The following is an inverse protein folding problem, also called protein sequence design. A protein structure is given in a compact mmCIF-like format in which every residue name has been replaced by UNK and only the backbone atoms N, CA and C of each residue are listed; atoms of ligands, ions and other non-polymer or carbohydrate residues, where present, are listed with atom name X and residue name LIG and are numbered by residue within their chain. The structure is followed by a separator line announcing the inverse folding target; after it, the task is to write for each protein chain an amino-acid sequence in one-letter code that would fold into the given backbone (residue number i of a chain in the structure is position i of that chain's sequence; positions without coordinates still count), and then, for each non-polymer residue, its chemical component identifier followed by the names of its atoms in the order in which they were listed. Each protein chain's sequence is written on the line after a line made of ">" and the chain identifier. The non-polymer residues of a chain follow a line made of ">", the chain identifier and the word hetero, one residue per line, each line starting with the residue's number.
data_IF_013349081598
#
_entry.id   IF_013349081598
#
_cell.length_a   1.000
_cell.length_b   1.000
_cell.length_c   1.000
_cell.angle_alpha   90.00
_cell.angle_beta   90.00
_cell.angle_gamma   90.00
#
_symmetry.space_group_name_H-M   'P 1'
#
loop_
_entity.id
_entity.type
_entity.pdbx_description
1 polymer ?
#
# COMPACT_ATOMS: atom_id res chain seq x y z
N UNK A 1 -52.79 9.86 -6.33
CA UNK A 1 -51.96 10.97 -7.04
C UNK A 1 -50.42 11.62 -6.30
N UNK A 2 -50.49 12.13 -5.45
CA UNK A 2 -49.13 12.53 -4.68
C UNK A 2 -48.35 11.67 -4.04
N UNK A 3 -48.90 10.47 -3.34
CA UNK A 3 -48.59 9.27 -2.68
C UNK A 3 -47.58 8.54 -3.84
N UNK A 4 -48.57 8.08 -5.03
CA UNK A 4 -47.80 7.39 -5.78
C UNK A 4 -46.49 7.67 -6.44
N UNK A 5 -46.47 9.51 -6.72
CA UNK A 5 -45.53 9.96 -6.95
C UNK A 5 -44.60 9.76 -6.26
N UNK A 6 -44.77 9.89 -4.77
CA UNK A 6 -43.64 9.88 -4.04
C UNK A 6 -42.99 8.94 -4.04
N UNK A 7 -43.91 7.63 -4.18
CA UNK A 7 -43.09 5.69 -4.24
C UNK A 7 -42.16 5.76 -5.32
N UNK A 8 -42.91 6.05 -6.45
CA UNK A 8 -42.47 6.09 -7.45
C UNK A 8 -41.08 6.71 -7.69
N UNK A 9 -40.70 8.07 -6.85
CA UNK A 9 -39.61 8.60 -6.78
C UNK A 9 -38.88 8.25 -5.81
N UNK A 10 -39.28 7.55 -4.58
CA UNK A 10 -38.51 6.91 -3.82
C UNK A 10 -37.56 5.85 -4.53
N UNK A 11 -38.43 4.70 -5.33
CA UNK A 11 -38.18 3.79 -5.91
C UNK A 11 -36.63 3.75 -6.83
N UNK A 12 -36.65 5.36 -7.61
CA UNK A 12 -35.90 5.24 -8.85
C UNK A 12 -35.02 5.94 -7.85
N UNK A 13 -35.00 6.98 -6.66
CA UNK A 13 -34.03 7.31 -5.64
C UNK A 13 -33.25 5.99 -5.13
N UNK A 14 -34.00 4.80 -4.58
CA UNK A 14 -33.16 4.20 -4.00
C UNK A 14 -32.68 3.05 -5.27
N UNK A 15 -32.72 3.43 -6.00
CA UNK A 15 -32.51 2.08 -7.80
C UNK A 15 -30.84 3.17 -7.38
N UNK A 16 -31.14 3.59 -8.29
CA UNK A 16 -29.96 5.12 -8.15
C UNK A 16 -29.08 4.90 -6.82
N UNK A 17 -29.45 4.90 -5.71
CA UNK A 17 -28.19 4.89 -4.31
C UNK A 17 -27.84 3.45 -4.60
N UNK A 18 -28.15 2.51 -5.10
CA UNK A 18 -27.75 1.12 -4.94
C UNK A 18 -26.38 0.87 -6.28
N UNK A 19 -27.19 1.40 -7.11
CA UNK A 19 -26.31 1.39 -8.77
C UNK A 19 -24.90 2.43 -8.01
N UNK A 20 -24.77 3.42 -7.98
CA UNK A 20 -23.78 4.34 -7.71
C UNK A 20 -23.05 4.32 -6.94
N UNK A 21 -23.68 4.02 -5.43
CA UNK A 21 -22.54 3.57 -4.37
C UNK A 21 -22.11 2.36 -4.51
N UNK A 22 -22.53 0.89 -5.14
CA UNK A 22 -22.10 -0.10 -5.31
C UNK A 22 -20.34 0.19 -6.42
N UNK A 23 -20.83 0.96 -7.66
CA UNK A 23 -19.66 1.13 -8.65
C UNK A 23 -18.60 2.21 -7.66
N UNK A 24 -18.85 3.07 -6.58
CA UNK A 24 -17.78 3.96 -6.08
C UNK A 24 -17.49 3.48 -4.70
N UNK A 25 -18.01 2.49 -4.33
CA UNK A 25 -17.27 2.05 -3.22
C UNK A 25 -16.23 0.96 -3.97
N UNK A 26 -16.38 0.71 -5.35
CA UNK A 26 -15.01 -0.36 -5.97
C UNK A 26 -14.02 0.82 -6.36
N UNK A 27 -14.04 2.20 -6.63
CA UNK A 27 -13.27 3.14 -7.11
C UNK A 27 -13.56 3.65 -8.42
N UNK A 28 -14.76 3.26 -8.91
CA UNK A 28 -15.18 3.94 -10.00
C UNK A 28 -15.03 5.17 -10.06
N UNK A 29 -14.43 6.18 -10.97
CA UNK A 29 -14.19 7.87 -10.86
C UNK A 29 -15.57 8.65 -11.51
N UNK A 30 -15.99 9.70 -10.39
CA UNK A 30 -16.97 10.09 -10.72
C UNK A 30 -16.68 11.02 -12.01
N UNK A 31 -16.30 10.75 -12.83
CA UNK A 31 -16.27 11.47 -14.02
C UNK A 31 -17.70 11.32 -14.73
N UNK A 32 -17.54 12.59 -15.32
CA UNK A 32 -18.96 12.44 -16.47
C UNK A 32 -19.75 11.15 -17.30
N UNK A 33 -18.77 10.37 -17.76
CA UNK A 33 -18.42 9.88 -18.71
C UNK A 33 -19.23 8.22 -18.06
N UNK A 34 -18.63 8.04 -16.20
CA UNK A 34 -18.95 6.97 -15.84
C UNK A 34 -20.37 7.35 -15.42
N UNK A 35 -20.89 8.50 -14.96
CA UNK A 35 -22.10 8.98 -14.35
C UNK A 35 -22.94 8.68 -15.36
N UNK A 36 -22.92 8.64 -16.60
CA UNK A 36 -24.00 8.72 -17.62
C UNK A 36 -24.06 7.17 -17.93
N UNK A 37 -22.85 6.24 -17.89
CA UNK A 37 -22.63 4.68 -18.35
C UNK A 37 -23.98 4.45 -17.20
N UNK A 38 -23.72 4.61 -15.93
CA UNK A 38 -24.48 4.09 -14.34
C UNK A 38 -25.77 4.64 -14.89
N UNK A 39 -26.04 5.88 -14.89
CA UNK A 39 -27.53 6.73 -15.27
C UNK A 39 -28.23 6.09 -16.80
N UNK A 40 -27.28 4.58 -17.56
CA UNK A 40 -28.07 4.06 -18.94
C UNK A 40 -28.51 2.98 -18.05
N UNK A 41 -27.67 2.21 -17.50
CA UNK A 41 -27.82 1.04 -16.71
C UNK A 41 -28.89 1.17 -15.80
N UNK A 42 -29.28 2.55 -15.01
CA UNK A 42 -30.36 3.01 -14.22
C UNK A 42 -31.39 2.79 -14.94
N UNK A 43 -31.44 4.09 -16.46
CA UNK A 43 -32.65 3.65 -17.14
C UNK A 43 -33.45 2.32 -17.60
N UNK A 44 -32.25 1.39 -18.40
CA UNK A 44 -32.22 0.40 -19.17
C UNK A 44 -33.14 -0.92 -17.84
N UNK A 45 -32.73 -0.55 -16.59
CA UNK A 45 -32.94 -1.57 -15.41
C UNK A 45 -34.33 -1.17 -15.10
N UNK A 46 -34.55 0.20 -14.82
CA UNK A 46 -35.91 1.02 -14.56
C UNK A 46 -36.88 0.28 -15.73
N UNK A 47 -36.73 0.70 -16.99
CA UNK A 47 -37.62 0.32 -17.99
C UNK A 47 -38.24 -0.87 -17.84
N UNK A 48 -37.40 -1.86 -17.51
CA UNK A 48 -37.17 -3.48 -17.17
C UNK A 48 -38.45 -3.63 -16.35
N UNK A 49 -37.87 -3.07 -15.09
CA UNK A 49 -38.73 -3.37 -13.85
C UNK A 49 -40.31 -2.47 -14.33
N UNK A 50 -40.24 -2.00 -15.34
CA UNK A 50 -41.31 -1.33 -15.49
C UNK A 50 -42.47 -2.13 -16.44
N UNK A 51 -41.82 -2.72 -17.27
CA UNK A 51 -42.66 -3.67 -18.19
C UNK A 51 -43.34 -5.00 -17.44
N UNK A 52 -41.68 -5.74 -17.08
CA UNK A 52 -42.15 -6.21 -16.35
C UNK A 52 -43.40 -6.42 -14.90
N UNK A 53 -43.29 -5.36 -14.17
CA UNK A 53 -44.27 -5.32 -13.33
C UNK A 53 -45.83 -5.46 -13.91
N UNK A 54 -46.08 -4.64 -15.19
CA UNK A 54 -47.17 -4.76 -15.39
C UNK A 54 -47.67 -5.92 -15.83
N UNK A 55 -46.73 -7.01 -16.32
CA UNK A 55 -47.25 -8.29 -16.54
C UNK A 55 -47.36 -9.57 -15.51
N UNK A 56 -46.20 -8.97 -14.27
CA UNK A 56 -46.32 -10.10 -13.48
C UNK A 56 -47.01 -9.87 -12.08
N UNK A 57 -47.15 -8.36 -11.98
CA UNK A 57 -47.79 -7.64 -11.06
C UNK A 57 -46.67 -7.78 -9.69
N UNK A 58 -47.25 -6.29 -8.60
CA UNK A 58 -45.96 -6.07 -7.95
C UNK A 58 -45.14 -7.11 -7.23
N UNK A 59 -46.19 -8.40 -6.72
CA UNK A 59 -45.62 -9.20 -5.38
C UNK A 59 -43.99 -9.90 -6.25
N UNK A 60 -44.54 -10.24 -7.01
CA UNK A 60 -43.27 -10.81 -7.79
C UNK A 60 -42.26 -10.08 -8.71
N UNK A 61 -42.52 -9.02 -8.93
CA UNK A 61 -41.30 -8.13 -8.98
C UNK A 61 -40.58 -7.71 -8.27
N UNK A 62 -41.07 -7.60 -6.69
CA UNK A 62 -40.51 -7.65 -5.73
C UNK A 62 -39.09 -8.45 -5.30
N UNK A 63 -39.56 -10.00 -5.58
CA UNK A 63 -38.88 -10.91 -5.59
C UNK A 63 -37.63 -10.86 -6.71
N UNK A 64 -38.09 -10.62 -7.89
CA UNK A 64 -37.49 -11.03 -8.89
C UNK A 64 -36.24 -9.57 -8.78
N UNK A 65 -36.34 -8.58 -8.12
CA UNK A 65 -35.75 -7.29 -8.47
C UNK A 65 -34.27 -6.98 -8.51
N UNK A 66 -33.51 -8.56 -7.46
CA UNK A 66 -32.42 -8.40 -7.95
C UNK A 66 -31.60 -8.98 -9.04
N UNK A 67 -32.56 -9.53 -9.92
CA UNK A 67 -32.62 -10.14 -11.07
C UNK A 67 -32.26 -9.54 -11.98
N UNK A 68 -33.47 -8.32 -11.96
CA UNK A 68 -33.31 -6.78 -13.19
C UNK A 68 -32.57 -5.52 -12.38
N UNK A 69 -31.82 -5.84 -11.04
CA UNK A 69 -31.28 -4.56 -11.34
C UNK A 69 -29.54 -4.93 -10.43
N UNK A 70 -29.35 -5.76 -9.81
CA UNK A 70 -28.34 -6.37 -8.94
C UNK A 70 -27.34 -7.37 -9.96
N UNK A 71 -28.13 -8.14 -10.80
CA UNK A 71 -27.29 -8.92 -11.72
C UNK A 71 -26.32 -8.33 -12.78
N UNK A 72 -27.41 -7.34 -13.48
CA UNK A 72 -26.69 -6.53 -14.82
C UNK A 72 -25.45 -5.60 -14.23
N UNK A 73 -25.86 -5.20 -12.95
CA UNK A 73 -24.62 -4.04 -12.19
C UNK A 73 -23.59 -4.92 -12.21
N UNK A 74 -23.92 -6.29 -11.51
CA UNK A 74 -22.73 -7.15 -11.18
C UNK A 74 -21.80 -7.30 -12.29
N UNK A 75 -22.34 -7.75 -13.45
CA UNK A 75 -22.33 -7.94 -15.21
C UNK A 75 -21.22 -7.03 -15.31
N UNK A 76 -21.60 -5.63 -15.57
CA UNK A 76 -21.66 -4.62 -15.61
C UNK A 76 -19.77 -4.00 -14.86
N UNK A 77 -19.93 -4.16 -13.43
CA UNK A 77 -18.75 -4.21 -12.82
C UNK A 77 -17.84 -5.56 -13.08
N UNK A 78 -18.14 -6.43 -13.54
CA UNK A 78 -17.25 -7.51 -13.55
C UNK A 78 -16.53 -7.47 -14.98
N UNK A 79 -17.63 -7.13 -16.19
CA UNK A 79 -17.08 -7.53 -17.19
C UNK A 79 -16.22 -6.06 -18.09
N UNK A 80 -17.37 -5.23 -17.61
CA UNK A 80 -16.73 -3.96 -18.46
C UNK A 80 -16.25 -2.85 -17.78
N UNK A 81 -16.35 -2.92 -16.25
CA UNK A 81 -15.18 -2.35 -15.18
C UNK A 81 -14.11 -2.97 -15.04
N UNK A 82 -14.02 -4.15 -14.92
CA UNK A 82 -12.93 -5.37 -15.02
C UNK A 82 -12.75 -5.65 -13.21
N UNK A 83 -13.38 -5.46 -12.48
CA UNK A 83 -13.28 -5.71 -11.23
C UNK A 83 -13.62 -7.22 -10.72
N UNK A 84 -12.90 -7.89 -9.73
CA UNK A 84 -12.80 -8.77 -9.31
C UNK A 84 -14.18 -9.45 -9.40
N UNK A 85 -14.79 -10.64 -9.26
CA UNK A 85 -15.90 -11.07 -8.71
C UNK A 85 -16.84 -10.89 -7.31
N UNK A 86 -15.70 -11.27 -6.03
CA UNK A 86 -15.97 -11.54 -5.12
C UNK A 86 -15.92 -9.60 -4.37
N UNK A 87 -15.22 -8.59 -4.58
CA UNK A 87 -15.26 -7.32 -4.24
C UNK A 87 -16.42 -6.82 -4.95
N UNK A 88 -16.93 -7.24 -5.80
CA UNK A 88 -17.84 -6.57 -6.77
C UNK A 88 -19.58 -7.15 -6.25
N UNK A 89 -19.42 -8.67 -5.52
CA UNK A 89 -20.57 -8.90 -4.95
C UNK A 89 -20.84 -8.03 -3.51
N UNK A 90 -19.64 -7.98 -3.25
CA UNK A 90 -19.82 -7.16 -1.46
C UNK A 90 -19.89 -5.81 -1.24
N UNK A 91 -19.62 -5.46 -2.36
CA UNK A 91 -20.08 -3.78 -2.20
C UNK A 91 -21.16 -3.66 -3.23
N UNK A 92 -22.13 -4.61 -3.48
CA UNK A 92 -23.89 -4.83 -3.93
C UNK A 92 -24.47 -5.00 -2.72
N UNK A 93 -24.23 -5.54 -1.80
CA UNK A 93 -24.81 -6.41 -0.53
C UNK A 93 -24.08 -4.96 0.24
N UNK A 94 -23.13 -4.49 0.45
CA UNK A 94 -22.87 -3.15 1.69
C UNK A 94 -23.82 -2.02 1.02
N UNK A 95 -23.89 -1.64 0.08
CA UNK A 95 -24.65 -0.70 -0.41
C UNK A 95 -25.94 -1.44 -0.40
N UNK A 96 -26.91 -2.21 -0.32
CA UNK A 96 -28.14 -2.38 0.21
C UNK A 96 -27.98 -2.50 1.29
N UNK A 97 -27.15 -2.90 2.21
CA UNK A 97 -27.13 -2.21 3.68
C UNK A 97 -27.62 -1.66 4.22
N UNK A 98 -26.48 -0.32 3.36
CA UNK A 98 -26.45 1.22 3.95
C UNK A 98 -27.86 2.18 3.33
N UNK A 99 -28.75 1.12 2.09
CA UNK A 99 -29.93 1.89 1.83
C UNK A 99 -30.92 1.41 3.00
N UNK A 100 -31.28 0.40 3.43
CA UNK A 100 -31.61 0.10 5.04
C UNK A 100 -31.75 1.48 6.02
N UNK A 101 -31.03 2.12 6.07
CA UNK A 101 -30.54 3.23 7.09
C UNK A 101 -32.14 3.97 6.65
N UNK A 102 -32.46 4.31 5.41
CA UNK A 102 -33.79 4.96 4.64
C UNK A 102 -35.07 4.35 5.36
N UNK A 103 -35.08 3.28 5.07
CA UNK A 103 -36.03 2.58 5.77
C UNK A 103 -36.58 2.33 7.17
N UNK A 104 -35.26 2.46 7.93
CA UNK A 104 -35.32 2.41 9.46
C UNK A 104 -36.29 3.89 9.68
N UNK A 105 -35.60 4.92 9.12
CA UNK A 105 -35.44 6.10 9.35
C UNK A 105 -37.32 6.37 9.26
N UNK A 106 -37.64 6.15 8.40
CA UNK A 106 -39.05 5.98 7.28
C UNK A 106 -40.02 5.41 8.50
N UNK A 107 -39.70 4.32 8.24
CA UNK A 107 -40.53 3.45 9.47
C UNK A 107 -40.54 4.41 10.82
N UNK A 108 -40.04 4.86 11.67
CA UNK A 108 -39.74 5.89 12.62
C UNK A 108 -41.09 6.86 12.57
N UNK A 109 -40.52 7.52 11.68
CA UNK A 109 -41.42 8.64 11.17
C UNK A 109 -43.10 8.03 10.49
N UNK A 110 -42.76 6.85 10.62
CA UNK A 110 -44.41 6.66 9.67
C UNK A 110 -45.27 6.57 11.28
N UNK A 111 -44.64 5.86 12.61
CA UNK A 111 -45.18 5.02 13.42
C UNK A 111 -45.39 6.70 14.66
N UNK A 112 -44.92 7.83 14.20
CA UNK A 112 -45.11 8.80 14.85
C UNK A 112 -46.05 9.69 14.34
N UNK A 113 -46.45 9.50 12.83
CA UNK A 113 -46.75 10.55 12.18
C UNK A 113 -48.18 9.75 11.69
N UNK A 114 -48.39 8.35 11.73
CA UNK A 114 -49.31 8.01 11.10
C UNK A 114 -49.85 7.82 9.70
N UNK A 115 -48.85 8.94 8.40
CA UNK A 115 -49.30 9.55 7.36
C UNK A 115 -48.29 8.66 6.33
N UNK A 116 -48.37 7.91 5.50
CA UNK A 116 -47.64 7.22 4.42
C UNK A 116 -47.01 8.72 3.60
N UNK A 117 -47.24 9.26 3.33
CA UNK A 117 -46.49 9.93 2.49
C UNK A 117 -45.41 10.55 3.08
N UNK A 118 -45.46 11.36 4.62
CA UNK A 118 -44.04 11.52 5.49
C UNK A 118 -43.20 10.00 5.42
N UNK A 119 -43.39 9.23 5.24
CA UNK A 119 -42.69 7.61 5.27
C UNK A 119 -41.67 8.12 4.14
N UNK A 120 -42.41 8.09 2.91
CA UNK A 120 -42.01 7.91 1.43
C UNK A 120 -40.98 9.64 1.04
N UNK A 121 -41.33 10.54 1.66
CA UNK A 121 -41.30 11.50 1.88
C UNK A 121 -39.45 11.56 2.33
N UNK A 122 -39.68 11.37 3.87
CA UNK A 122 -38.67 10.92 4.45
C UNK A 122 -37.69 10.03 4.47
N UNK A 123 -37.87 8.90 3.21
CA UNK A 123 -36.93 8.44 2.90
C UNK A 123 -36.19 8.90 1.93
N UNK A 124 -36.92 9.45 0.99
CA UNK A 124 -36.09 10.20 -0.21
C UNK A 124 -35.26 11.13 0.33
N UNK A 125 -35.13 12.33 1.12
CA UNK A 125 -34.54 12.58 1.91
C UNK A 125 -33.22 12.43 2.60
N UNK A 126 -33.28 11.02 3.28
CA UNK A 126 -32.49 9.94 3.99
C UNK A 126 -31.61 9.37 2.99
N UNK A 127 -32.21 8.75 2.17
CA UNK A 127 -31.34 8.32 1.14
C UNK A 127 -30.40 9.64 0.39
N UNK A 128 -30.67 10.66 -0.41
CA UNK A 128 -29.50 11.67 -0.66
C UNK A 128 -28.85 12.25 0.73
N UNK A 129 -29.21 12.05 2.19
CA UNK A 129 -28.44 12.52 3.06
C UNK A 129 -27.00 11.58 2.96
N UNK A 130 -27.82 10.39 3.18
CA UNK A 130 -26.59 9.07 3.46
C UNK A 130 -26.16 9.04 2.33
N UNK A 131 -26.83 8.73 0.59
CA UNK A 131 -25.83 8.64 -0.25
C UNK A 131 -24.62 10.02 -0.53
N UNK A 132 -24.90 11.52 0.27
CA UNK A 132 -24.17 12.01 0.34
C UNK A 132 -22.60 11.90 1.42
N UNK A 133 -23.08 11.32 2.19
CA UNK A 133 -22.30 11.11 3.35
C UNK A 133 -21.26 9.82 2.77
N UNK A 134 -22.08 8.95 2.77
CA UNK A 134 -20.99 7.85 2.08
C UNK A 134 -20.10 8.23 0.87
N UNK A 135 -20.68 9.18 -0.18
CA UNK A 135 -19.62 9.56 -1.17
C UNK A 135 -18.69 10.38 -0.70
N UNK A 136 -18.83 11.15 -0.02
CA UNK A 136 -17.85 11.97 0.79
C UNK A 136 -16.54 11.35 1.70
N UNK A 137 -17.01 11.05 2.24
CA UNK A 137 -15.96 10.61 4.26
C UNK A 137 -15.86 9.07 3.75
N UNK A 138 -17.10 8.07 3.08
CA UNK A 138 -16.34 6.77 3.10
C UNK A 138 -15.83 5.49 1.95
N UNK A 139 -16.50 6.22 0.99
CA UNK A 139 -15.60 5.69 -0.59
C UNK A 139 -14.42 5.47 -0.54
N UNK A 140 -13.47 6.49 0.16
CA UNK A 140 -12.10 6.24 -0.06
C UNK A 140 -11.94 4.70 0.54
N UNK A 141 -11.90 5.12 1.69
CA UNK A 141 -11.88 4.07 2.61
C UNK A 141 -12.52 2.43 2.34
N UNK A 142 -13.47 2.16 1.57
CA UNK A 142 -14.20 1.54 1.17
C UNK A 142 -13.75 1.06 -0.16
N UNK A 143 -13.10 1.85 -1.13
CA UNK A 143 -12.01 1.69 -2.28
C UNK A 143 -10.87 0.54 -1.44
N UNK A 144 -10.20 1.10 -0.65
CA UNK A 144 -9.28 0.40 0.13
C UNK A 144 -9.59 -0.74 0.45
N UNK A 145 -10.60 -0.94 1.11
CA UNK A 145 -11.30 -2.25 1.84
C UNK A 145 -11.52 -3.34 0.71
N UNK A 146 -11.81 -2.79 -0.30
CA UNK A 146 -12.53 -3.75 -1.09
C UNK A 146 -11.30 -4.35 -2.26
N UNK A 147 -9.88 -3.57 -2.23
CA UNK A 147 -8.65 -3.96 -2.74
C UNK A 147 -7.89 -4.69 -2.27
N UNK A 148 -8.40 -5.02 -1.07
CA UNK A 148 -7.84 -6.34 -0.18
C UNK A 148 -8.35 -7.85 -1.22
N UNK A 149 -7.37 -8.77 -0.09
CA UNK A 149 -7.00 -10.43 -0.33
C UNK A 149 -8.48 -10.69 -0.36
N UNK A 150 -8.91 -11.47 -1.46
CA UNK A 150 -10.56 -12.52 -0.99
C UNK A 150 -10.64 -12.92 0.41
N UNK A 151 -9.47 -13.65 0.66
CA UNK A 151 -10.39 -14.37 2.34
C UNK A 151 -10.38 -13.01 3.42
N UNK A 152 -10.04 -11.55 3.24
CA UNK A 152 -10.28 -10.61 4.05
C UNK A 152 -11.60 -10.31 3.29
N UNK A 153 -11.79 -10.07 2.00
CA UNK A 153 -12.60 -9.96 1.54
C UNK A 153 -14.37 -10.70 1.71
N UNK A 154 -14.12 -11.87 1.97
CA UNK A 154 -15.03 -13.19 2.72
C UNK A 154 -15.67 -13.03 4.17
N UNK A 155 -14.48 -12.31 4.46
CA UNK A 155 -14.71 -11.76 6.09
C UNK A 155 -15.35 -10.04 6.38
N UNK A 156 -15.17 -9.33 5.47
CA UNK A 156 -15.72 -8.26 5.48
C UNK A 156 -16.86 -8.41 4.91
N UNK A 157 -17.46 -9.23 3.54
CA UNK A 157 -18.68 -9.34 3.10
C UNK A 157 -19.10 -10.44 3.27
N UNK A 158 -19.24 -11.05 4.31
CA UNK A 158 -20.08 -12.36 4.63
C UNK A 158 -21.30 -11.47 5.76
N UNK A 159 -20.48 -10.65 6.63
CA UNK A 159 -22.39 -10.25 7.22
C UNK A 159 -23.23 -9.35 6.20
N UNK A 160 -22.71 -8.34 5.34
CA UNK A 160 -23.87 -7.56 4.73
C UNK A 160 -24.51 -8.84 3.67
N UNK A 161 -23.79 -10.07 3.12
CA UNK A 161 -24.88 -10.67 2.27
C UNK A 161 -25.23 -11.66 3.27
N UNK A 162 -25.17 -11.92 4.56
CA UNK A 162 -26.31 -13.21 5.21
C UNK A 162 -27.31 -12.31 5.73
N UNK A 163 -27.15 -10.23 5.74
CA UNK A 163 -28.45 -9.27 6.28
C UNK A 163 -29.49 -9.43 5.33
N UNK A 164 -28.18 -9.33 3.66
CA UNK A 164 -29.07 -9.39 2.19
C UNK A 164 -30.27 -10.60 2.16
N UNK A 165 -29.55 -12.07 2.37
CA UNK A 165 -30.15 -13.04 2.51
C UNK A 165 -31.37 -13.03 3.52
N UNK A 166 -30.94 -13.06 4.27
CA UNK A 166 -32.10 -12.84 5.64
C UNK A 166 -33.20 -11.87 5.16
N UNK A 167 -32.70 -10.62 5.23
CA UNK A 167 -33.82 -9.60 4.86
C UNK A 167 -34.78 -9.92 3.46
N UNK A 168 -33.97 -10.18 2.68
CA UNK A 168 -34.91 -10.99 1.27
C UNK A 168 -35.71 -12.46 1.53
N UNK A 169 -35.11 -13.15 2.94
CA UNK A 169 -36.05 -14.41 2.70
C UNK A 169 -37.31 -13.81 3.76
N UNK A 170 -36.74 -12.68 4.66
CA UNK A 170 -37.81 -12.42 5.65
C UNK A 170 -39.19 -11.65 5.27
N UNK A 171 -38.82 -10.68 4.37
CA UNK A 171 -39.41 -9.80 3.36
C UNK A 171 -40.09 -9.72 2.77
N UNK A 172 -39.50 -10.56 1.52
CA UNK A 172 -39.94 -10.68 -0.14
C UNK A 172 -41.04 -12.17 -0.03
N UNK A 173 -39.99 -13.48 0.85
CA UNK A 173 -40.33 -14.52 0.38
C UNK A 173 -41.13 -15.35 1.20
N UNK A 174 -41.28 -14.86 2.67
CA UNK A 174 -42.43 -14.95 3.78
C UNK A 174 -42.57 -14.03 4.10
N UNK A 175 -44.06 -14.18 4.71
CA UNK A 175 -44.86 -12.92 5.57
C UNK A 175 -44.53 -13.23 6.68
N UNK A 176 -43.57 -14.13 7.04
CA UNK A 176 -42.73 -14.31 8.89
C UNK A 176 -42.97 -12.97 9.86
N UNK A 177 -42.07 -12.35 9.23
CA UNK A 177 -41.69 -10.80 9.64
C UNK A 177 -43.22 -9.84 10.20
N UNK A 178 -44.25 -10.42 9.37
CA UNK A 178 -45.53 -9.35 8.99
C UNK A 178 -46.62 -9.78 10.18
N UNK A 179 -46.46 -10.32 10.86
CA UNK A 179 -47.33 -11.16 12.00
C UNK A 179 -46.87 -10.81 13.31
N UNK A 180 -47.43 -9.43 13.66
CA UNK A 180 -46.73 -8.89 14.95
C UNK A 180 -45.95 -7.81 14.96
N UNK A 181 -45.56 -7.17 16.08
CA UNK A 181 -44.70 -6.31 16.25
C UNK A 181 -43.18 -5.72 15.32
N UNK A 182 -43.85 -5.77 14.08
CA UNK A 182 -42.15 -5.91 13.15
C UNK A 182 -41.20 -5.03 13.27
N UNK A 183 -41.15 -3.94 13.61
CA UNK A 183 -40.13 -2.72 14.15
C UNK A 183 -39.27 -3.31 15.13
N UNK A 184 -39.27 -4.28 15.68
CA UNK A 184 -38.32 -4.67 16.60
C UNK A 184 -37.26 -5.71 16.39
N UNK A 185 -37.72 -6.97 15.96
CA UNK A 185 -36.56 -7.59 15.02
C UNK A 185 -35.90 -7.54 13.56
N UNK A 186 -36.44 -6.66 12.91
CA UNK A 186 -35.95 -6.07 11.74
C UNK A 186 -35.12 -5.00 12.26
N UNK A 187 -35.29 -4.18 13.13
CA UNK A 187 -33.96 -3.38 14.19
C UNK A 187 -32.77 -3.73 14.25
N UNK A 188 -33.42 -4.94 15.14
CA UNK A 188 -32.22 -5.32 15.65
C UNK A 188 -31.07 -6.04 14.90
N UNK A 189 -31.45 -7.10 13.60
CA UNK A 189 -30.68 -7.05 13.25
C UNK A 189 -30.11 -6.09 12.35
N UNK A 190 -30.47 -4.97 11.15
CA UNK A 190 -29.80 -3.89 10.64
C UNK A 190 -29.01 -3.31 11.73
N UNK A 191 -29.34 -3.06 13.26
CA UNK A 191 -28.59 -2.28 14.37
C UNK A 191 -26.87 -3.06 14.60
N UNK A 192 -27.56 -4.61 14.47
CA UNK A 192 -26.37 -5.25 14.38
C UNK A 192 -24.93 -5.34 13.60
N UNK A 193 -25.71 -5.08 12.46
CA UNK A 193 -25.37 -5.37 10.79
C UNK A 193 -24.32 -3.78 10.73
N UNK A 194 -24.94 -2.65 11.27
CA UNK A 194 -24.57 -1.15 11.43
C UNK A 194 -23.31 -0.99 12.51
N UNK A 195 -23.66 -1.41 13.02
CA UNK A 195 -22.52 -1.57 14.59
C UNK A 195 -21.11 -2.07 14.13
N UNK A 196 -21.51 -3.19 13.89
CA UNK A 196 -20.06 -4.27 12.65
C UNK A 196 -19.55 -3.35 11.92
N UNK A 197 -20.55 -2.68 11.04
CA UNK A 197 -19.60 -2.10 9.73
C UNK A 197 -18.94 -0.93 10.05
N UNK A 198 -19.66 -0.30 11.27
CA UNK A 198 -18.90 1.03 11.95
C UNK A 198 -17.54 0.23 12.75
N UNK A 199 -17.59 -0.75 13.05
CA UNK A 199 -16.08 -1.40 14.06
C UNK A 199 -15.68 -2.07 12.91
N UNK A 200 -15.80 -2.31 11.62
CA UNK A 200 -14.92 -2.76 10.98
C UNK A 200 -14.04 -1.55 9.83
N UNK A 201 -14.81 -0.39 9.81
CA UNK A 201 -14.49 1.02 9.75
C UNK A 201 -13.11 1.27 10.51
N UNK A 202 -13.56 1.65 11.82
CA UNK A 202 -12.71 1.95 12.79
C UNK A 202 -11.24 0.81 12.97
N UNK A 203 -11.24 -0.46 12.87
CA UNK A 203 -10.52 -1.22 13.19
C UNK A 203 -9.58 -1.31 11.64
N UNK A 204 -10.20 -1.14 10.33
CA UNK A 204 -9.13 -0.85 9.35
C UNK A 204 -8.12 0.66 9.34
N UNK A 205 -9.09 1.31 9.57
CA UNK A 205 -8.49 2.74 9.74
C UNK A 205 -7.06 2.91 10.83
N UNK A 206 -7.55 2.43 12.14
CA UNK A 206 -6.15 2.44 13.19
C UNK A 206 -5.28 1.21 12.16
N UNK A 207 -5.78 0.02 12.01
CA UNK A 207 -4.79 -0.72 11.74
C UNK A 207 -3.87 0.01 10.49
N UNK A 208 -4.41 0.36 9.21
CA UNK A 208 -3.34 0.79 8.48
C UNK A 208 -2.54 2.06 9.11
N UNK A 209 -2.95 3.04 9.99
CA UNK A 209 -2.62 4.14 10.66
C UNK A 209 -1.15 3.13 11.63
N UNK A 210 -1.51 1.81 11.67
CA UNK A 210 -0.34 1.51 12.86
C UNK A 210 0.60 1.30 11.80
N UNK A 211 0.46 0.07 10.88
CA UNK A 211 1.03 -0.36 9.41
C UNK A 211 1.88 0.53 8.86
N UNK A 212 1.61 1.62 8.45
CA UNK A 212 2.12 2.87 8.26
C UNK A 212 3.15 3.47 9.30
N UNK A 213 3.19 3.51 10.47
CA UNK A 213 3.78 3.93 11.47
C UNK A 213 4.98 2.67 11.98
N UNK A 214 4.32 1.59 12.04
CA UNK A 214 5.78 0.59 11.55
C UNK A 214 6.49 0.42 10.85
N UNK A 215 5.81 0.84 9.16
CA UNK A 215 7.15 0.97 7.90
C UNK A 215 7.59 2.38 8.36
N UNK A 216 7.09 3.49 8.63
CA UNK A 216 8.01 4.82 8.78
C UNK A 216 9.14 4.73 9.77
N UNK A 217 8.52 3.66 11.39
CA UNK A 217 9.70 3.35 12.61
C UNK A 217 10.94 2.76 11.92
N UNK A 218 10.75 1.26 11.01
CA UNK A 218 11.76 1.03 10.22
C UNK A 218 12.53 1.89 9.43
N UNK A 219 11.99 2.41 8.56
CA UNK A 219 12.98 3.40 7.85
C UNK A 219 13.64 4.15 8.52
N UNK A 220 13.26 4.81 9.59
CA UNK A 220 13.94 5.50 10.31
C UNK A 220 14.79 4.89 11.24
N UNK A 221 14.70 3.89 11.10
CA UNK A 221 15.53 3.16 12.33
C UNK A 221 17.05 2.25 11.45
N UNK A 222 16.63 2.12 9.92
CA UNK A 222 17.70 1.91 9.09
C UNK A 222 18.46 3.04 8.66
N UNK A 223 17.82 4.52 8.35
CA UNK A 223 18.72 5.82 8.52
C UNK A 223 19.59 6.11 9.57
N UNK A 224 19.16 5.83 11.23
CA UNK A 224 19.51 5.62 12.36
C UNK A 224 20.92 4.93 11.86
N UNK A 225 20.67 3.49 11.50
CA UNK A 225 21.96 2.92 11.60
C UNK A 225 23.03 2.79 10.71
N UNK A 226 22.35 3.46 9.44
CA UNK A 226 23.68 4.61 8.33
C UNK A 226 24.08 5.57 9.14
N UNK A 227 23.50 6.54 9.56
CA UNK A 227 24.29 7.46 10.05
C UNK A 227 25.26 6.93 11.23
N UNK A 228 24.74 6.48 11.87
CA UNK A 228 25.91 5.46 12.92
C UNK A 228 26.90 5.02 12.42
N UNK A 229 26.99 4.51 11.34
CA UNK A 229 28.10 3.54 10.76
C UNK A 229 29.19 4.84 10.06
N UNK A 230 28.62 5.44 9.37
CA UNK A 230 28.98 6.57 9.11
C UNK A 230 29.98 7.69 9.63
N UNK A 231 29.39 7.90 10.79
CA UNK A 231 29.55 8.81 11.79
C UNK A 231 30.83 7.75 13.12
N UNK A 232 31.44 6.34 12.55
CA UNK A 232 32.18 5.39 13.24
C UNK A 232 33.60 6.05 11.99
N UNK A 233 33.16 5.53 10.67
CA UNK A 233 34.46 6.06 9.89
C UNK A 233 34.31 7.31 9.89
N UNK A 234 33.89 8.20 10.21
CA UNK A 234 34.33 9.66 10.23
C UNK A 234 35.02 9.65 11.66
N UNK A 235 34.86 9.00 12.58
CA UNK A 235 35.76 8.75 13.81
C UNK A 235 36.96 8.49 13.92
N UNK A 236 36.84 7.46 13.22
CA UNK A 236 38.03 6.30 12.68
C UNK A 236 39.16 7.35 11.82
N UNK A 237 38.54 8.06 10.61
CA UNK A 237 39.42 8.76 9.76
C UNK A 237 40.03 10.11 10.73
N UNK A 238 39.29 10.63 11.60
CA UNK A 238 39.95 12.02 12.15
C UNK A 238 41.04 11.33 13.14
N UNK A 239 40.49 10.21 13.71
CA UNK A 239 41.93 9.37 14.58
C UNK A 239 43.16 8.94 13.89
N UNK A 240 43.03 8.34 12.80
CA UNK A 240 44.17 8.64 11.60
C UNK A 240 44.71 9.58 11.20
N UNK A 241 44.15 10.58 10.75
CA UNK A 241 44.42 11.79 10.41
C UNK A 241 45.12 12.39 11.64
N UNK A 242 44.68 12.19 13.37
CA UNK A 242 45.35 12.78 14.06
C UNK A 242 47.04 12.24 14.55
N UNK A 243 47.17 10.85 13.99
CA UNK A 243 48.35 10.08 14.55
C UNK A 243 49.10 10.94 13.59
N UNK A 244 48.75 10.55 12.19
CA UNK A 244 49.88 11.10 10.74
C UNK A 244 50.24 12.63 11.67
N UNK A 245 49.18 13.50 11.42
CA UNK A 245 49.80 14.86 12.39
C UNK A 245 50.80 14.86 13.22
N UNK A 246 50.58 14.04 14.39
CA UNK A 246 51.41 13.86 15.54
C UNK A 246 53.15 13.46 14.51
N UNK A 247 52.77 12.20 13.95
CA UNK A 247 53.86 11.73 12.93
C UNK A 247 54.87 12.73 12.58
N UNK A 248 54.14 13.19 11.51
CA UNK A 248 54.84 14.13 10.67
C UNK A 248 55.31 15.49 11.64
N UNK A 249 54.62 15.51 12.74
CA UNK A 249 55.31 16.36 13.56
C UNK A 249 56.83 16.19 14.61
N UNK A 250 56.35 15.13 14.48
CA UNK A 250 57.56 14.23 15.45
C UNK A 250 58.82 14.29 14.30
N UNK A 251 58.54 13.74 13.20
CA UNK A 251 59.50 13.89 12.46
C UNK A 251 60.26 15.50 11.80
N UNK A 252 59.12 16.27 11.86
CA UNK A 252 59.43 17.44 11.32
C UNK A 252 60.77 18.26 12.66
N UNK A 253 60.67 17.94 14.12
CA UNK A 253 61.17 18.21 15.16
C UNK A 253 62.06 17.26 15.01
N UNK A 254 62.75 15.87 14.86
CA UNK A 254 63.98 15.22 14.44
C UNK A 254 64.90 16.44 13.63
N UNK A 255 64.02 16.55 12.42
CA UNK A 255 64.91 16.60 11.50
C UNK A 255 65.51 18.23 11.38
N UNK A 256 64.46 19.35 12.58
CA UNK A 256 65.10 20.44 12.83
C UNK A 256 66.60 20.59 13.74
N UNK A 257 66.25 19.46 14.75
CA UNK A 257 67.26 19.32 16.02
C UNK A 257 68.62 19.09 15.12
N UNK A 258 68.42 17.91 14.32
CA UNK A 258 69.84 17.70 13.31
C UNK A 258 70.29 18.53 12.35
N UNK A 259 69.88 19.23 12.21
CA UNK A 259 70.04 20.69 11.32
C UNK A 259 70.43 21.90 12.14
N UNK A 260 70.06 22.02 13.04
CA UNK A 260 70.70 23.10 14.70
C UNK A 260 71.81 22.43 14.89
N UNK A 261 72.47 21.46 15.11
CA UNK A 261 73.35 20.82 15.40
C UNK A 261 74.59 20.78 14.36
N UNK A 262 74.20 21.42 13.23
CA UNK A 262 74.99 20.96 12.05
C UNK A 262 75.68 19.45 11.35
N UNK A 263 74.66 19.15 11.50
CA UNK A 263 74.51 17.53 11.10
C UNK A 263 73.98 17.06 10.18
N UNK A 264 74.54 18.07 8.99
CA UNK A 264 73.32 17.69 7.14
C UNK A 264 73.25 15.89 6.70
N UNK A 265 74.42 15.49 7.29
CA UNK A 265 74.42 13.97 6.89
C UNK A 265 73.75 13.22 7.07
N UNK A 266 73.62 13.55 8.50
CA UNK A 266 72.08 12.25 9.32
C UNK A 266 71.14 12.97 9.00
N UNK A 267 70.75 14.49 8.71
CA UNK A 267 69.03 14.74 8.49
C UNK A 267 68.75 14.35 7.20
N UNK A 268 69.84 14.05 5.96
CA UNK A 268 69.71 13.91 4.98
C UNK A 268 69.22 11.97 4.83
N UNK A 269 69.92 11.30 5.69
CA UNK A 269 70.00 9.65 5.83
C UNK A 269 68.55 9.59 7.13
N UNK A 270 68.28 10.15 7.73
CA UNK A 270 66.80 9.94 8.39
C UNK A 270 65.68 10.55 7.13
N UNK A 271 66.11 11.46 6.47
CA UNK A 271 64.98 11.89 5.81
C UNK A 271 64.81 10.61 4.33
N UNK A 272 65.67 10.12 4.05
CA UNK A 272 65.55 9.23 3.21
C UNK A 272 65.35 8.04 4.18
N UNK A 273 65.08 7.28 5.36
CA UNK A 273 64.46 6.49 5.66
C UNK A 273 62.97 6.83 6.19
N UNK A 274 62.17 7.99 6.29
CA UNK A 274 61.29 8.37 6.50
C UNK A 274 60.54 8.04 5.22
N UNK A 275 61.15 8.89 3.86
CA UNK A 275 60.35 8.31 2.61
C UNK A 275 60.53 7.15 2.16
N UNK A 276 61.24 6.34 2.69
CA UNK A 276 61.34 4.92 2.17
C UNK A 276 59.78 4.63 3.28
N UNK A 277 60.14 4.36 3.93
CA UNK A 277 58.80 3.83 4.78
C UNK A 277 57.52 4.74 4.36
N UNK A 278 57.48 5.78 3.76
CA UNK A 278 56.10 6.20 3.17
C UNK A 278 56.04 5.80 1.81
N UNK A 279 56.67 5.24 1.07
CA UNK A 279 56.84 4.90 -0.15
C UNK A 279 56.31 3.17 -0.13
N UNK A 280 56.71 2.52 0.90
CA UNK A 280 56.01 1.29 1.11
C UNK A 280 54.59 1.06 1.32
N UNK A 281 54.35 2.50 2.05
CA UNK A 281 52.46 2.74 2.34
C UNK A 281 51.80 3.17 0.94
N UNK A 282 52.62 3.66 -0.26
CA UNK A 282 51.76 4.36 -1.16
C UNK A 282 51.16 2.79 -2.13
N UNK A 283 49.74 3.21 -1.86
CA UNK A 283 48.21 2.16 -2.41
C UNK A 283 49.02 2.13 -3.93
N UNK A 284 49.66 0.94 -4.41
CA UNK A 284 49.95 0.08 -5.46
C UNK A 284 48.84 0.74 -6.52
N UNK A 285 48.68 1.67 -7.80
CA UNK A 285 47.75 1.76 -8.79
C UNK A 285 48.14 1.05 -9.56
N UNK A 286 47.02 -0.11 -9.29
CA UNK A 286 46.60 -0.92 -10.52
C UNK A 286 46.40 -0.65 -12.15
N UNK A 287 45.36 0.64 -11.93
CA UNK A 287 44.72 0.83 -12.84
C UNK A 287 44.20 2.24 -12.86
N UNK A 288 43.75 2.81 -13.93
CA UNK A 288 43.06 4.21 -13.99
C UNK A 288 41.64 4.56 -13.47
N UNK A 289 41.01 3.28 -13.61
CA UNK A 289 39.31 3.15 -12.81
C UNK A 289 39.67 2.93 -11.43
N UNK A 290 39.28 4.21 -10.61
CA UNK A 290 38.71 3.83 -9.25
C UNK A 290 38.43 2.93 -8.35
N UNK A 291 37.33 2.84 -9.09
CA UNK A 291 36.48 1.46 -8.43
C UNK A 291 37.37 0.11 -8.48
N UNK A 292 37.84 -0.06 -9.80
CA UNK A 292 38.90 -1.58 -9.78
C UNK A 292 39.48 -1.68 -9.27
N UNK A 293 41.19 -0.28 -9.11
CA UNK A 293 41.87 0.11 -8.41
C UNK A 293 41.86 -0.25 -6.88
N UNK A 294 40.18 -0.13 -6.60
CA UNK A 294 40.29 -0.26 -4.77
C UNK A 294 39.73 -1.91 -4.70
N UNK A 295 39.51 -2.29 -5.86
CA UNK A 295 39.07 -3.83 -5.44
C UNK A 295 40.55 -4.47 -5.78
N UNK A 296 41.27 -4.29 -6.37
CA UNK A 296 42.80 -4.80 -6.79
C UNK A 296 43.54 -4.50 -5.06
N UNK A 297 43.52 -3.30 -4.77
CA UNK A 297 44.21 -2.79 -3.47
C UNK A 297 43.55 -3.62 -2.41
N UNK A 298 42.73 -3.69 -1.86
CA UNK A 298 41.75 -4.45 -0.95
C UNK A 298 42.05 -6.04 -0.95
N UNK A 299 42.23 -6.64 -2.28
CA UNK A 299 42.95 -7.88 -2.35
C UNK A 299 44.67 -7.88 -1.98
N UNK A 300 44.77 -7.22 -2.78
CA UNK A 300 46.48 -6.77 -2.75
C UNK A 300 47.11 -7.39 -1.05
N UNK A 301 45.92 -6.37 -0.12
CA UNK A 301 46.45 -6.65 1.35
C UNK A 301 45.61 -7.66 1.80
N UNK A 302 44.76 -8.07 1.33
CA UNK A 302 44.36 -9.44 1.82
C UNK A 302 45.47 -10.72 1.40
N UNK A 303 46.19 -11.03 0.05
CA UNK A 303 46.93 -11.86 -0.22
C UNK A 303 48.36 -11.70 0.30
N UNK A 304 49.04 -10.81 0.58
CA UNK A 304 50.16 -10.16 1.64
C UNK A 304 49.68 -10.75 2.96
N UNK A 305 48.47 -10.55 3.76
CA UNK A 305 48.43 -10.97 5.10
C UNK A 305 48.28 -12.99 4.68
N UNK A 306 48.22 -13.43 4.03
CA UNK A 306 47.95 -14.58 3.66
C UNK A 306 49.28 -15.16 3.29
N UNK A 307 50.37 -14.61 3.09
CA UNK A 307 51.62 -14.70 2.54
C UNK A 307 51.01 -15.28 0.86
N UNK A 308 50.07 -14.77 0.40
CA UNK A 308 49.78 -15.52 -1.05
C UNK A 308 50.84 -14.85 -2.45
N UNK A 309 51.56 -15.01 -2.77
CA UNK A 309 52.48 -14.38 -3.97
C UNK A 309 51.54 -14.02 -5.08
N UNK A 310 51.24 -12.77 -5.77
CA UNK A 310 50.58 -12.79 -6.25
C UNK A 310 51.14 -11.46 -7.62
N UNK A 311 50.34 -11.53 -8.86
CA UNK A 311 51.27 -10.65 -9.88
C UNK A 311 49.73 -9.65 -10.11
N UNK A 312 49.35 -8.75 -10.47
CA UNK A 312 48.87 -8.23 -11.21
C UNK A 312 48.68 -7.39 -12.42
N UNK A 313 48.72 -7.55 -13.76
CA UNK A 313 48.61 -6.71 -15.23
C UNK A 313 47.33 -6.31 -15.70
N UNK A 314 46.78 -5.44 -15.15
CA UNK A 314 45.56 -4.34 -15.64
C UNK A 314 45.62 -3.38 -16.30
N UNK A 315 45.31 -3.46 -18.15
CA UNK A 315 45.07 -2.58 -19.12
C UNK A 315 43.67 -1.94 -18.96
N UNK A 316 43.27 -1.08 -17.91
CA UNK A 316 41.71 -0.53 -17.62
C UNK A 316 42.11 0.66 -17.78
N UNK A 317 41.19 1.59 -18.87
CA UNK A 317 41.21 2.90 -18.99
C UNK A 317 40.38 3.52 -17.81
N UNK A 318 39.63 4.97 -17.70
CA UNK A 318 39.10 5.60 -16.39
C UNK A 318 37.58 5.24 -16.42
N UNK A 319 36.97 4.45 -17.47
CA UNK A 319 35.82 4.24 -17.81
C UNK A 319 36.02 2.85 -19.03
N UNK A 320 34.44 2.07 -17.76
CA UNK A 320 34.63 0.76 -18.18
C UNK A 320 33.29 0.65 -19.65
N UNK A 321 33.27 -0.24 -20.53
CA UNK A 321 32.41 -0.32 -21.19
C UNK A 321 31.26 -1.18 -21.24
N UNK A 322 31.43 -1.34 -19.64
CA UNK A 322 30.02 -1.94 -18.73
C UNK A 322 29.78 -1.24 -17.55
N UNK A 323 28.81 -2.13 -16.91
CA UNK A 323 28.41 -1.50 -15.61
C UNK A 323 29.94 -1.70 -14.84
N UNK A 324 30.36 -0.46 -14.10
CA UNK A 324 31.68 -0.47 -12.95
C UNK A 324 31.19 -1.23 -11.69
N UNK A 325 29.80 -1.16 -11.21
CA UNK A 325 29.22 -2.48 -9.94
C UNK A 325 29.62 -3.24 -10.21
N UNK A 326 28.96 -4.03 -11.65
CA UNK A 326 28.65 -5.13 -11.90
C UNK A 326 30.18 -5.91 -11.96
N UNK A 327 31.30 -5.30 -13.28
CA UNK A 327 32.51 -5.53 -12.79
C UNK A 327 32.98 -5.85 -11.79
N UNK A 328 32.87 -4.67 -11.20
CA UNK A 328 33.64 -5.18 -9.64
C UNK A 328 33.58 -5.75 -8.63
N UNK A 329 32.14 -6.75 -8.97
CA UNK A 329 31.19 -7.56 -8.22
C UNK A 329 32.37 -9.08 -9.06
N UNK A 330 32.07 -9.02 -10.18
CA UNK A 330 32.91 -10.09 -10.58
C UNK A 330 33.86 -10.33 -10.44
N UNK A 331 34.75 -9.08 -10.74
CA UNK A 331 36.22 -9.39 -9.93
C UNK A 331 35.94 -9.53 -8.58
N UNK A 332 36.05 -9.21 -7.75
CA UNK A 332 35.75 -9.69 -6.60
C UNK A 332 35.37 -11.27 -6.18
N UNK A 333 34.02 -11.18 -6.83
CA UNK A 333 34.20 -13.12 -6.40
C UNK A 333 35.34 -14.20 -7.08
N UNK A 334 35.79 -13.38 -8.13
CA UNK A 334 37.50 -14.56 -9.07
C UNK A 334 38.08 -14.64 -8.63
N UNK A 335 39.04 -13.18 -7.46
CA UNK A 335 39.50 -12.97 -6.81
C UNK A 335 39.80 -13.88 -4.88
N UNK A 336 38.41 -13.59 -4.91
CA UNK A 336 37.78 -14.37 -3.66
C UNK A 336 37.94 -15.61 -3.61
N UNK A 337 37.36 -16.35 -4.70
CA UNK A 337 37.64 -17.75 -5.20
C UNK A 337 38.95 -18.56 -5.49
N UNK A 338 40.03 -17.26 -6.34
CA UNK A 338 40.92 -17.90 -6.43
C UNK A 338 41.65 -18.17 -5.24
N UNK A 339 41.61 -16.67 -4.37
CA UNK A 339 42.24 -17.26 -2.91
C UNK A 339 42.06 -18.35 -2.08
N UNK A 340 40.76 -18.80 -2.43
CA UNK A 340 40.23 -19.86 -1.62
C UNK A 340 40.87 -20.92 -1.86
N UNK A 341 40.49 -21.34 -3.32
CA UNK A 341 41.32 -22.40 -4.02
C UNK A 341 43.14 -22.67 -3.91
N UNK A 342 43.97 -21.45 -3.51
CA UNK A 342 45.42 -21.66 -2.82
C UNK A 342 45.23 -22.12 -1.88
N UNK A 343 44.38 -21.45 -1.22
CA UNK A 343 44.38 -22.17 0.64
C UNK A 343 44.05 -23.58 0.22
N UNK A 344 43.24 -23.90 -0.61
CA UNK A 344 43.04 -25.59 -0.07
C UNK A 344 44.13 -26.51 -1.04
N UNK A 345 45.42 -26.14 -1.49
CA UNK A 345 46.61 -26.32 -2.27
C UNK A 345 47.25 -27.08 -1.27
N UNK A 346 48.28 -28.25 -0.94
CA UNK A 346 48.53 -28.84 0.07
C UNK A 346 50.07 -28.14 -0.68
N UNK A 347 50.59 -27.99 0.98
CA UNK A 347 52.34 -27.22 0.77
C UNK A 347 53.09 -27.83 0.37
#
# INVERSE_FOLDING_TARGET
>A
MILEILTYTHNITTMLFGIFLSAFFLGVKKDKKNVWKLLLLAVISGSLYMVCASVLGPEMMDQIYPLIVHVPLLLMLVFYYKFRLLPSLSSIFTAYLCCQCSNWIGLFILSITGKEWCYYACRIVVTLVVFWVLCHYVCQTTTMLFAKTDRELLIIGSLPLVYYIFDYATTKFSKLLYTGNRAVPEFLGFAICLSYLFFLLIYFREYEMKSKAEQYNELIRMQMNSFQAEMANTRKSEKKMSILRHDTRHHMSVLRTLLQQGDCEKALEYLNEVSQTYDDTIIRAYCKNEMVNSVLSTYNTRFEEQKIPWEAQVTIGEKLPCSEMMFCAILSNVLENAMHAVQELPE
#
